data_IF_682287725480
#
_entry.id   IF_682287725480
#
_cell.length_a   1.000
_cell.length_b   1.000
_cell.length_c   1.000
_cell.angle_alpha   90.00
_cell.angle_beta   90.00
_cell.angle_gamma   90.00
#
_symmetry.space_group_name_H-M   'P 1'
#
loop_
_entity.id
_entity.type
_entity.pdbx_description
1 polymer ?
#
# COMPACT_ATOMS: atom_id res chain seq x y z
N UNK A 1 11.36 -17.28 2.95
CA UNK A 1 11.12 -18.79 3.01
C UNK A 1 9.76 -19.29 3.69
N UNK A 2 9.56 -20.53 3.23
CA UNK A 2 8.02 -21.17 2.98
C UNK A 2 7.93 -21.95 4.39
N UNK A 3 6.90 -21.38 5.24
CA UNK A 3 6.91 -22.13 6.01
C UNK A 3 5.64 -23.04 5.89
N UNK A 4 5.79 -24.86 5.89
CA UNK A 4 4.74 -25.38 5.48
C UNK A 4 3.58 -25.30 6.57
N UNK A 5 2.75 -25.91 5.88
CA UNK A 5 1.52 -25.64 6.70
C UNK A 5 1.43 -26.57 8.20
N UNK A 6 1.74 -28.09 7.57
CA UNK A 6 2.22 -28.97 9.08
C UNK A 6 3.11 -28.32 10.06
N UNK A 7 3.61 -27.73 10.32
CA UNK A 7 4.68 -26.67 10.66
C UNK A 7 3.59 -25.45 11.88
N UNK A 8 2.62 -24.86 11.00
CA UNK A 8 2.10 -23.86 11.35
C UNK A 8 1.04 -24.88 12.51
N UNK A 9 0.17 -26.37 11.93
CA UNK A 9 -0.30 -27.22 12.46
C UNK A 9 -0.05 -27.48 13.71
N UNK A 10 1.38 -28.27 13.91
CA UNK A 10 1.91 -28.42 14.65
C UNK A 10 1.88 -27.68 15.88
N UNK A 11 2.68 -26.48 15.78
CA UNK A 11 2.72 -25.28 16.28
C UNK A 11 1.56 -25.05 17.57
N UNK A 12 0.39 -25.06 16.67
CA UNK A 12 -1.11 -24.48 17.36
C UNK A 12 -1.67 -25.80 18.12
N UNK A 13 -1.28 -26.99 17.74
CA UNK A 13 -1.92 -28.33 18.40
C UNK A 13 -0.82 -28.11 19.82
N UNK A 14 0.58 -27.61 20.22
CA UNK A 14 0.59 -27.66 21.41
C UNK A 14 0.57 -26.93 22.31
N UNK A 15 -0.01 -25.67 21.65
CA UNK A 15 -0.56 -24.85 22.32
C UNK A 15 -2.67 -24.81 22.55
N UNK A 16 -2.82 -25.88 21.60
CA UNK A 16 -4.53 -26.02 21.68
C UNK A 16 -5.30 -25.71 22.88
N UNK A 17 -5.10 -27.03 24.08
CA UNK A 17 -5.30 -26.83 25.49
C UNK A 17 -5.42 -25.41 25.97
N UNK A 18 -4.14 -25.02 26.37
CA UNK A 18 -4.07 -23.85 27.08
C UNK A 18 -4.89 -22.59 26.32
N UNK A 19 -4.81 -22.45 25.17
CA UNK A 19 -5.89 -21.63 24.57
C UNK A 19 -7.07 -21.75 24.73
N UNK A 20 -8.16 -22.90 24.76
CA UNK A 20 -9.47 -23.40 24.92
C UNK A 20 -9.68 -23.25 26.37
N UNK A 21 -8.52 -23.48 27.38
CA UNK A 21 -9.10 -22.76 28.55
C UNK A 21 -9.19 -21.40 29.05
N UNK A 22 -7.84 -20.70 28.35
CA UNK A 22 -8.57 -19.58 28.42
C UNK A 22 -9.23 -18.83 27.95
N UNK A 23 -9.34 -19.13 26.55
CA UNK A 23 -10.92 -18.71 25.79
C UNK A 23 -11.68 -18.81 26.35
N UNK A 24 -12.14 -20.27 27.28
CA UNK A 24 -13.43 -20.97 27.88
C UNK A 24 -13.64 -19.46 29.17
N UNK A 25 -12.69 -19.35 29.77
CA UNK A 25 -12.78 -18.66 30.54
C UNK A 25 -13.20 -17.25 30.81
N UNK A 26 -12.79 -16.74 29.57
CA UNK A 26 -12.91 -15.25 29.24
C UNK A 26 -15.06 -15.18 28.69
N UNK A 27 -15.26 -16.66 27.81
CA UNK A 27 -16.45 -16.72 27.80
C UNK A 27 -17.66 -16.60 29.35
N UNK A 28 -17.04 -17.34 30.09
CA UNK A 28 -17.43 -16.74 31.43
C UNK A 28 -17.21 -15.52 31.75
N UNK A 29 -16.49 -14.23 32.11
CA UNK A 29 -16.47 -13.85 32.85
C UNK A 29 -17.48 -13.02 32.24
N UNK A 30 -17.21 -13.05 30.59
CA UNK A 30 -17.86 -12.12 29.36
C UNK A 30 -19.21 -12.28 29.24
N UNK A 31 -19.72 -13.37 29.62
CA UNK A 31 -21.21 -13.68 29.69
C UNK A 31 -22.21 -12.92 28.77
N UNK A 32 -22.11 -11.78 28.97
CA UNK A 32 -22.60 -10.80 28.80
C UNK A 32 -22.61 -9.83 27.28
N UNK A 33 -21.43 -10.45 26.99
CA UNK A 33 -21.01 -10.11 25.45
C UNK A 33 -21.36 -11.16 24.57
N UNK A 34 -22.04 -11.18 23.27
CA UNK A 34 -21.34 -12.58 22.30
C UNK A 34 -20.24 -11.97 21.52
N UNK A 35 -19.24 -13.25 22.33
CA UNK A 35 -18.00 -13.03 21.75
C UNK A 35 -17.85 -14.03 20.85
N UNK A 36 -18.61 -14.90 19.58
CA UNK A 36 -17.96 -15.51 18.90
C UNK A 36 -18.45 -14.42 17.80
N UNK A 37 -19.27 -13.74 17.81
CA UNK A 37 -20.09 -12.62 16.97
C UNK A 37 -18.60 -11.53 17.01
N UNK A 38 -17.94 -10.95 18.09
CA UNK A 38 -16.51 -10.36 18.45
C UNK A 38 -15.54 -10.53 17.82
N UNK A 39 -15.36 -12.58 17.50
CA UNK A 39 -13.65 -13.44 17.52
C UNK A 39 -14.37 -13.11 15.66
N UNK A 40 -15.68 -13.32 15.20
CA UNK A 40 -15.95 -13.55 13.65
C UNK A 40 -15.95 -12.05 13.40
N UNK A 41 -16.13 -10.67 13.85
CA UNK A 41 -14.94 -9.70 13.51
C UNK A 41 -13.77 -9.35 12.91
N UNK A 42 -12.89 -9.70 14.25
CA UNK A 42 -11.62 -9.70 14.23
C UNK A 42 -11.03 -10.88 12.77
N UNK A 43 -11.68 -11.66 12.89
CA UNK A 43 -11.23 -12.81 11.64
C UNK A 43 -11.61 -12.01 10.35
N UNK A 44 -12.70 -11.21 10.43
CA UNK A 44 -12.92 -10.80 8.83
C UNK A 44 -12.34 -9.38 8.55
N UNK A 45 -11.77 -8.81 9.46
CA UNK A 45 -10.82 -7.67 9.92
C UNK A 45 -9.44 -7.88 8.92
N UNK A 46 -9.08 -7.47 8.17
CA UNK A 46 -8.20 -7.43 6.95
C UNK A 46 -7.36 -5.80 6.54
N UNK A 47 -6.46 -6.04 7.01
CA UNK A 47 -5.19 -4.61 6.73
C UNK A 47 -4.48 -5.20 5.56
N UNK A 48 -4.15 -4.20 4.56
CA UNK A 48 -3.70 -4.35 3.48
C UNK A 48 -1.67 -4.15 3.86
N UNK A 49 -0.75 -4.94 3.67
CA UNK A 49 0.47 -4.80 3.84
C UNK A 49 0.97 -3.77 2.72
N UNK A 50 1.76 -2.96 2.92
CA UNK A 50 2.76 -1.79 2.00
C UNK A 50 3.28 -2.69 1.36
N UNK A 51 4.05 -2.87 0.22
CA UNK A 51 4.93 -3.24 -0.63
C UNK A 51 6.42 -2.81 -0.32
N UNK A 52 6.49 -1.44 0.09
CA UNK A 52 7.80 -1.04 0.43
C UNK A 52 7.97 -0.89 1.80
N UNK A 53 7.05 -1.89 2.81
CA UNK A 53 7.36 -1.87 3.96
C UNK A 53 8.27 -3.81 4.15
N UNK A 54 8.26 -4.25 3.47
CA UNK A 54 9.11 -5.67 3.29
C UNK A 54 10.59 -5.46 3.20
N UNK A 55 10.98 -4.53 2.32
CA UNK A 55 12.96 -4.61 2.39
C UNK A 55 12.46 -3.39 3.65
N UNK A 56 14.30 -3.48 4.04
CA UNK A 56 14.89 -2.48 5.39
C UNK A 56 14.61 -1.66 4.82
N UNK A 57 13.79 -0.34 5.63
CA UNK A 57 13.79 0.74 5.72
C UNK A 57 15.65 1.33 5.84
N UNK A 58 15.52 3.13 5.86
CA UNK A 58 16.14 3.86 6.06
C UNK A 58 15.59 4.81 6.04
N UNK A 59 16.36 6.34 6.98
CA UNK A 59 16.50 7.64 7.08
C UNK A 59 17.24 8.05 6.09
N UNK A 60 16.98 9.64 6.35
CA UNK A 60 17.98 10.47 5.32
C UNK A 60 19.76 10.26 5.98
N UNK A 61 20.05 10.13 6.95
CA UNK A 61 21.22 9.48 7.69
C UNK A 61 21.96 8.36 7.04
N UNK A 62 21.33 7.07 6.87
CA UNK A 62 21.64 5.78 6.17
C UNK A 62 20.53 4.81 6.16
N UNK A 63 20.90 4.03 5.28
CA UNK A 63 20.19 2.46 5.04
C UNK A 63 21.19 1.48 5.21
N UNK A 64 20.94 0.35 6.48
CA UNK A 64 21.38 -0.89 6.47
C UNK A 64 21.00 -1.79 6.00
N UNK A 65 21.32 -2.28 4.75
CA UNK A 65 20.33 -3.39 3.89
C UNK A 65 21.32 -4.70 4.53
N UNK A 66 20.20 -5.87 4.92
CA UNK A 66 21.05 -7.19 5.11
C UNK A 66 21.20 -7.60 4.15
N UNK A 67 22.72 -8.33 4.25
CA UNK A 67 23.06 -9.08 3.08
C UNK A 67 22.37 -10.19 2.46
N UNK A 68 21.07 -10.82 2.53
CA UNK A 68 20.35 -11.54 2.44
C UNK A 68 18.71 -11.70 2.77
N UNK A 69 18.31 -11.93 2.03
CA UNK A 69 16.51 -11.78 2.99
C UNK A 69 15.76 -10.65 2.98
N UNK A 70 16.07 -9.85 1.76
CA UNK A 70 14.36 -8.57 0.87
C UNK A 70 14.34 -9.18 0.31
N UNK A 71 13.02 -8.73 -0.23
CA UNK A 71 12.77 -9.36 -1.63
C UNK A 71 13.16 -8.00 -2.46
N UNK A 72 13.37 -8.11 -3.80
CA UNK A 72 13.98 -7.97 -4.78
C UNK A 72 12.77 -7.34 -5.81
N UNK A 73 11.60 -8.20 -5.71
CA UNK A 73 10.87 -8.37 -7.30
C UNK A 73 9.61 -8.28 -6.29
N UNK A 74 8.14 -7.77 -7.16
CA UNK A 74 6.98 -8.19 -6.50
C UNK A 74 6.13 -9.15 -6.15
N UNK A 75 6.86 -10.49 -7.02
CA UNK A 75 6.84 -12.00 -6.41
C UNK A 75 7.13 -12.21 -5.04
N UNK A 76 8.55 -11.58 -4.59
CA UNK A 76 9.01 -11.96 -3.60
C UNK A 76 8.24 -11.44 -2.61
N UNK A 77 7.98 -10.22 -2.72
CA UNK A 77 6.79 -9.66 -1.63
C UNK A 77 5.57 -10.01 -1.62
N UNK A 78 5.63 -10.35 -3.04
CA UNK A 78 3.66 -11.39 -2.60
C UNK A 78 3.80 -12.38 -1.67
N UNK A 79 5.01 -13.08 -2.23
CA UNK A 79 5.28 -14.11 -0.83
C UNK A 79 5.27 -13.78 0.21
N UNK A 80 6.59 -12.64 0.91
CA UNK A 80 6.22 -12.23 2.52
C UNK A 80 5.51 -12.44 2.55
N UNK A 81 4.29 -11.55 1.63
CA UNK A 81 2.73 -10.94 2.62
C UNK A 81 2.31 -12.43 2.53
N UNK A 82 2.06 -13.27 1.85
CA UNK A 82 1.67 -14.58 1.67
C UNK A 82 1.83 -15.59 2.97
N UNK A 83 3.15 -15.37 3.50
CA UNK A 83 3.65 -16.18 5.20
C UNK A 83 2.86 -15.08 5.74
N UNK A 84 3.33 -14.11 5.59
CA UNK A 84 2.47 -12.86 6.92
C UNK A 84 0.65 -13.08 6.95
N UNK A 85 0.30 -13.15 5.91
CA UNK A 85 -1.20 -13.86 5.59
C UNK A 85 -1.66 -15.10 6.40
N UNK A 86 -0.95 -16.00 5.91
CA UNK A 86 -0.89 -17.36 6.52
C UNK A 86 -0.27 -17.31 8.08
N UNK A 87 0.19 -16.53 8.43
CA UNK A 87 0.53 -16.46 10.09
C UNK A 87 -0.62 -16.06 10.72
N UNK A 88 -1.21 -14.54 10.40
CA UNK A 88 -1.93 -13.84 11.21
C UNK A 88 -3.45 -13.90 10.68
N UNK A 89 -3.97 -14.10 9.76
CA UNK A 89 -4.91 -14.47 9.26
C UNK A 89 -5.71 -13.17 8.86
N UNK A 90 -4.76 -12.13 8.97
CA UNK A 90 -5.28 -10.58 8.48
C UNK A 90 -4.64 -9.95 7.43
N UNK A 91 -3.84 -10.38 6.82
CA UNK A 91 -2.80 -9.68 5.90
C UNK A 91 -3.41 -9.64 4.64
N UNK A 92 -4.63 -9.89 4.51
CA UNK A 92 -5.30 -10.51 2.99
C UNK A 92 -5.11 -9.81 1.78
N UNK A 93 -4.20 -8.36 1.67
CA UNK A 93 -4.25 -7.62 0.35
C UNK A 93 -2.61 -7.19 0.63
N UNK A 94 -2.28 -6.84 -0.69
CA UNK A 94 -0.95 -6.25 -0.51
C UNK A 94 -0.78 -4.41 -1.45
N UNK A 95 -0.43 -3.17 -1.24
CA UNK A 95 -0.52 -2.05 -1.85
C UNK A 95 0.44 -2.27 -2.38
N UNK A 96 0.65 -1.68 -3.50
CA UNK A 96 1.69 -1.38 -4.54
C UNK A 96 2.08 -0.13 -4.53
N UNK A 97 3.26 0.56 -4.79
CA UNK A 97 3.75 1.54 -5.16
C UNK A 97 4.58 1.82 -6.40
N UNK A 98 3.67 2.69 -7.37
CA UNK A 98 4.55 3.09 -9.02
C UNK A 98 4.91 4.56 -8.79
N UNK A 99 6.56 4.30 -9.56
CA UNK A 99 7.21 3.16 -10.35
C UNK A 99 8.13 1.80 -9.65
N UNK A 100 7.89 1.99 -8.27
CA UNK A 100 8.99 1.11 -7.80
C UNK A 100 8.66 -0.66 -7.60
N UNK A 101 7.02 -0.48 -7.81
CA UNK A 101 6.39 -1.69 -8.52
C UNK A 101 5.24 -2.22 -9.39
N UNK A 102 6.40 -1.50 -10.73
CA UNK A 102 6.04 -1.77 -12.05
C UNK A 102 5.32 -3.37 -12.35
N UNK A 103 3.93 -4.05 -12.69
CA UNK A 103 3.65 -4.55 -12.79
C UNK A 103 3.70 -5.07 -14.44
N UNK A 104 4.98 -6.23 -14.44
CA UNK A 104 5.79 -6.84 -15.69
C UNK A 104 4.55 -7.75 -16.35
N UNK A 105 3.65 -8.53 -15.75
CA UNK A 105 2.63 -9.03 -16.18
C UNK A 105 1.73 -9.11 -15.17
N UNK A 106 0.64 -8.43 -15.58
CA UNK A 106 -0.51 -8.42 -14.37
C UNK A 106 -1.19 -9.39 -14.06
N UNK A 107 -1.59 -10.57 -15.07
CA UNK A 107 -1.97 -11.67 -15.11
C UNK A 107 -1.29 -12.76 -14.38
N UNK A 108 -0.36 -12.67 -14.36
CA UNK A 108 0.78 -13.28 -13.32
C UNK A 108 0.75 -13.42 -12.06
N UNK A 109 1.24 -12.11 -11.76
CA UNK A 109 1.19 -11.29 -10.30
C UNK A 109 -0.13 -11.52 -9.34
N UNK A 110 -1.63 -11.39 -10.26
CA UNK A 110 -3.26 -11.91 -10.17
C UNK A 110 -2.91 -13.60 -9.46
N UNK A 111 -2.43 -14.29 -10.51
CA UNK A 111 -2.38 -15.64 -10.71
C UNK A 111 -1.55 -16.25 -9.00
N UNK A 112 -0.12 -15.40 -8.96
CA UNK A 112 0.44 -15.64 -7.52
C UNK A 112 -0.13 -15.35 -6.33
N UNK A 113 -0.51 -13.86 -6.34
CA UNK A 113 -1.39 -13.08 -5.05
C UNK A 113 -2.81 -14.11 -4.76
N UNK A 114 -3.20 -14.43 -5.65
CA UNK A 114 -4.77 -15.53 -5.45
C UNK A 114 -4.29 -16.77 -4.57
N UNK A 115 -2.99 -17.27 -4.94
CA UNK A 115 -2.87 -18.67 -4.44
C UNK A 115 -2.26 -18.46 -3.23
N UNK A 116 -2.06 -17.00 -2.70
CA UNK A 116 -1.95 -16.77 -1.14
C UNK A 116 -2.60 -16.09 -0.39
N UNK A 117 -4.05 -16.26 -1.39
CA UNK A 117 -5.68 -14.94 -0.63
C UNK A 117 -5.30 -14.46 -0.41
N UNK A 118 -4.43 -13.69 -1.42
CA UNK A 118 -4.19 -12.02 -1.53
C UNK A 118 -4.69 -11.46 -2.44
N UNK A 119 -5.37 -10.49 -2.37
CA UNK A 119 -5.56 -9.23 -3.39
C UNK A 119 -4.78 -8.06 -3.42
N UNK A 120 -5.30 -7.60 -4.52
CA UNK A 120 -3.91 -6.07 -4.47
C UNK A 120 -5.46 -4.82 -4.12
N UNK A 121 -4.49 -4.29 -2.85
CA UNK A 121 -5.72 -2.44 -2.33
C UNK A 121 -5.02 -1.46 -3.21
N UNK A 122 -5.48 -0.36 -2.41
CA UNK A 122 -5.62 0.92 -3.11
C UNK A 122 -3.49 1.00 -3.89
N UNK A 123 -3.75 1.38 -5.38
CA UNK A 123 -2.61 2.05 -5.71
C UNK A 123 -1.43 3.05 -5.28
N UNK A 124 -0.53 3.51 -5.49
CA UNK A 124 -0.08 4.70 -4.71
C UNK A 124 0.70 4.97 -6.15
N UNK A 125 0.79 6.22 -6.19
CA UNK A 125 1.47 7.07 -7.13
C UNK A 125 2.89 7.69 -6.60
N UNK A 126 4.50 7.91 -7.19
CA UNK A 126 5.53 8.49 -6.76
C UNK A 126 5.19 9.47 -7.56
N UNK A 127 4.69 10.63 -7.13
CA UNK A 127 5.49 11.96 -8.04
C UNK A 127 6.48 12.48 -6.81
N UNK A 128 7.11 12.64 -5.41
CA UNK A 128 7.59 12.90 -4.91
C UNK A 128 9.46 12.45 -5.22
N UNK A 129 9.70 11.75 -6.43
CA UNK A 129 10.92 11.09 -6.80
C UNK A 129 11.38 11.51 -8.14
N UNK A 130 12.12 12.10 -8.35
CA UNK A 130 12.58 11.78 -10.05
C UNK A 130 12.81 10.34 -10.39
N UNK A 131 12.00 10.23 -11.52
CA UNK A 131 12.41 8.53 -12.24
C UNK A 131 13.52 8.87 -13.44
N UNK A 132 14.16 7.61 -13.76
CA UNK A 132 15.34 8.12 -14.82
C UNK A 132 14.09 7.82 -15.84
N UNK A 133 15.08 9.10 -16.66
CA UNK A 133 14.17 9.26 -18.10
C UNK A 133 12.88 9.91 -18.15
N UNK A 134 12.66 10.76 -16.60
CA UNK A 134 12.06 11.73 -16.58
C UNK A 134 12.65 13.04 -17.55
N UNK A 135 11.03 14.05 -18.08
CA UNK A 135 11.33 15.28 -18.81
C UNK A 135 11.78 16.18 -17.46
N UNK A 136 10.63 16.51 -16.48
CA UNK A 136 10.86 17.01 -15.66
C UNK A 136 11.04 16.68 -14.27
N UNK A 137 11.68 17.54 -13.71
CA UNK A 137 12.09 17.12 -12.15
C UNK A 137 10.65 17.73 -11.04
N UNK A 138 10.34 16.74 -10.21
CA UNK A 138 9.55 16.97 -9.18
C UNK A 138 9.91 17.95 -8.13
N UNK A 139 11.48 18.22 -8.08
CA UNK A 139 12.01 19.05 -7.22
C UNK A 139 11.50 19.65 -6.43
N UNK A 140 10.60 21.03 -7.21
CA UNK A 140 9.47 22.07 -6.48
C UNK A 140 8.34 21.68 -6.72
N UNK A 141 7.71 20.90 -6.27
CA UNK A 141 6.22 19.85 -6.03
C UNK A 141 5.70 19.22 -7.71
N UNK A 142 5.07 18.42 -7.62
CA UNK A 142 4.43 17.45 -8.55
C UNK A 142 2.66 18.08 -9.50
N UNK A 143 2.32 17.97 -8.42
CA UNK A 143 0.39 18.59 -8.71
C UNK A 143 0.57 20.11 -8.38
N UNK A 144 1.13 21.00 -7.72
CA UNK A 144 1.13 22.09 -7.52
C UNK A 144 2.07 23.03 -8.50
N UNK A 145 2.50 22.49 -9.27
CA UNK A 145 4.02 23.05 -9.62
C UNK A 145 3.17 23.99 -10.18
N UNK A 146 4.03 25.16 -10.72
CA UNK A 146 3.69 26.75 -11.22
C UNK A 146 4.12 25.95 -12.44
N UNK A 147 4.92 25.48 -13.28
CA UNK A 147 5.29 24.71 -14.42
C UNK A 147 4.18 24.02 -14.88
N UNK A 148 3.24 23.62 -15.93
CA UNK A 148 2.07 23.09 -16.45
C UNK A 148 2.24 21.66 -17.31
N UNK A 149 3.44 21.83 -17.52
CA UNK A 149 4.11 20.96 -18.11
C UNK A 149 4.68 19.76 -17.06
N UNK A 150 4.87 19.96 -15.91
CA UNK A 150 5.16 19.05 -14.57
C UNK A 150 3.91 18.58 -14.26
N UNK A 151 3.27 19.44 -14.52
CA UNK A 151 1.95 19.41 -13.36
C UNK A 151 1.42 18.16 -14.56
N UNK A 152 1.02 18.32 -15.50
CA UNK A 152 1.15 17.29 -16.83
C UNK A 152 1.54 15.95 -16.58
N UNK A 153 2.80 16.01 -16.48
CA UNK A 153 3.30 14.49 -16.45
C UNK A 153 3.19 13.92 -14.98
N UNK A 154 2.59 14.78 -13.87
CA UNK A 154 3.00 14.06 -12.76
C UNK A 154 0.53 13.84 -12.97
N UNK A 155 -0.05 14.04 -13.88
CA UNK A 155 -1.48 13.66 -14.00
C UNK A 155 -1.00 12.27 -15.08
N UNK A 156 -0.34 12.51 -15.86
CA UNK A 156 -0.28 11.52 -16.97
C UNK A 156 0.68 9.85 -16.19
N UNK A 157 1.29 10.38 -15.29
CA UNK A 157 2.15 9.55 -14.19
C UNK A 157 0.46 8.89 -13.06
N UNK A 158 -0.15 9.38 -12.37
CA UNK A 158 -0.97 8.94 -12.06
C UNK A 158 -2.21 8.09 -12.74
N UNK A 159 -2.72 8.61 -14.06
CA UNK A 159 -3.26 7.85 -14.91
C UNK A 159 -2.88 6.29 -15.10
N UNK A 160 -1.23 6.79 -15.37
CA UNK A 160 -1.01 4.96 -15.81
C UNK A 160 -0.92 4.19 -14.18
N UNK A 161 -0.65 4.72 -13.11
CA UNK A 161 -1.08 4.08 -11.86
C UNK A 161 -2.27 3.12 -11.86
N UNK A 162 -3.59 4.15 -12.26
CA UNK A 162 -5.02 3.63 -12.29
C UNK A 162 -4.98 2.50 -13.58
N UNK A 163 -4.25 2.68 -14.71
CA UNK A 163 -3.87 1.81 -15.63
C UNK A 163 -3.69 0.61 -15.06
N UNK A 164 -2.41 0.88 -14.43
CA UNK A 164 -2.15 -0.71 -13.90
C UNK A 164 -2.75 -1.80 -12.88
N UNK A 165 -3.34 -0.74 -11.73
CA UNK A 165 -4.38 -1.49 -10.82
C UNK A 165 -5.21 -2.09 -11.59
N UNK A 166 -6.12 -1.42 -12.79
CA UNK A 166 -7.05 -2.12 -13.37
C UNK A 166 -6.92 -3.23 -14.12
N UNK A 167 -5.57 -3.50 -14.31
CA UNK A 167 -5.19 -4.48 -14.57
C UNK A 167 -4.61 -5.82 -13.69
N UNK A 168 -4.87 -5.13 -12.55
CA UNK A 168 -4.21 -5.81 -11.49
C UNK A 168 -5.74 -6.55 -10.43
N UNK A 169 -6.97 -5.32 -10.85
CA UNK A 169 -8.29 -5.36 -9.95
C UNK A 169 -8.55 -4.91 -8.98
N UNK A 170 -7.22 -3.88 -8.82
CA UNK A 170 -7.51 -2.53 -7.48
C UNK A 170 -8.81 -2.04 -7.81
N UNK A 171 -9.23 -1.40 -6.73
CA UNK A 171 -10.00 -0.42 -7.00
C UNK A 171 -10.18 0.81 -6.48
N UNK A 172 -9.16 1.54 -6.30
CA UNK A 172 -8.76 2.62 -5.16
C UNK A 172 -7.17 3.53 -6.10
N UNK A 173 -7.01 4.27 -6.18
CA UNK A 173 -5.63 5.18 -6.23
C UNK A 173 -5.65 6.02 -5.32
N UNK A 174 -4.13 6.37 -4.32
CA UNK A 174 -3.91 6.75 -2.78
C UNK A 174 -2.89 8.20 -3.85
N UNK A 175 -3.37 9.01 -3.87
CA UNK A 175 -2.01 10.25 -3.84
C UNK A 175 -1.69 10.83 -2.31
N UNK A 176 -0.62 10.85 -2.39
CA UNK A 176 0.09 11.11 -1.41
C UNK A 176 0.36 12.82 -1.58
N UNK A 177 0.49 13.98 -0.84
CA UNK A 177 0.60 15.27 -1.54
C UNK A 177 1.98 15.98 -0.81
N UNK A 178 3.39 15.29 -1.64
CA UNK A 178 4.46 15.47 -1.09
C UNK A 178 4.56 17.00 -0.88
N UNK A 179 3.94 17.76 -2.34
CA UNK A 179 4.01 19.48 -2.69
C UNK A 179 4.25 20.29 -1.62
N UNK A 180 5.55 21.16 -1.76
CA UNK A 180 5.29 22.05 -0.47
C UNK A 180 6.48 23.30 -0.84
N UNK A 181 6.66 24.37 -0.13
CA UNK A 181 7.84 25.08 -0.08
C UNK A 181 8.36 25.03 1.39
N UNK A 182 9.94 25.22 1.39
CA UNK A 182 11.11 25.28 2.36
C UNK A 182 10.73 26.87 3.16
N UNK A 183 10.68 27.70 2.24
CA UNK A 183 10.88 29.14 2.66
C UNK A 183 9.62 29.91 2.59
N UNK A 184 9.49 30.66 3.33
CA UNK A 184 8.15 31.93 3.49
C UNK A 184 8.41 32.79 2.10
N UNK A 185 7.44 32.71 1.53
CA UNK A 185 7.36 33.71 -0.18
C UNK A 185 7.81 32.55 -1.47
N UNK A 186 8.09 30.97 -0.94
CA UNK A 186 8.63 30.44 -2.14
C UNK A 186 7.37 30.10 -3.09
N UNK A 187 6.11 29.75 -2.37
CA UNK A 187 4.56 29.51 -2.89
C UNK A 187 3.73 30.39 -2.51
N UNK A 188 2.56 30.74 -3.51
CA UNK A 188 1.68 31.74 -3.34
C UNK A 188 0.82 30.52 -2.64
N UNK A 189 0.20 30.58 -2.07
CA UNK A 189 -0.98 29.23 -1.12
C UNK A 189 -2.04 29.10 -1.96
N UNK A 190 -2.52 30.06 -2.62
CA UNK A 190 -4.17 29.86 -2.85
C UNK A 190 -3.56 29.26 -4.43
N UNK A 191 -2.76 29.86 -5.09
CA UNK A 191 -2.48 28.93 -6.31
C UNK A 191 -1.92 27.69 -6.55
N UNK A 192 -0.72 27.29 -5.31
CA UNK A 192 -0.51 25.97 -5.25
C UNK A 192 -1.55 25.31 -5.36
N UNK A 193 -2.85 25.49 -4.09
CA UNK A 193 -4.07 24.56 -4.14
C UNK A 193 -4.39 24.73 -5.19
N UNK A 194 -4.85 25.91 -5.82
CA UNK A 194 -5.80 25.90 -7.34
C UNK A 194 -5.23 24.78 -8.37
N UNK A 195 -3.67 25.25 -8.31
CA UNK A 195 -2.92 23.56 -9.07
C UNK A 195 -3.08 22.74 -9.01
N UNK A 196 -3.48 21.89 -7.39
CA UNK A 196 -3.09 20.99 -6.58
C UNK A 196 -4.75 20.79 -7.31
N UNK A 197 -5.88 21.48 -7.35
CA UNK A 197 -6.86 21.11 -7.49
C UNK A 197 -7.02 20.93 -8.73
N UNK A 198 -6.80 21.49 -9.54
CA UNK A 198 -7.28 21.41 -11.49
C UNK A 198 -6.11 19.83 -11.70
N UNK A 199 -4.67 19.84 -10.65
CA UNK A 199 -4.51 18.28 -11.37
C UNK A 199 -5.25 17.39 -10.90
N UNK A 200 -5.92 17.22 -9.66
CA UNK A 200 -6.58 16.34 -9.30
C UNK A 200 -8.30 15.99 -9.68
N UNK A 201 -8.85 16.79 -10.01
CA UNK A 201 -9.95 17.20 -10.91
C UNK A 201 -9.59 16.18 -12.51
N UNK A 202 -8.53 16.66 -13.19
CA UNK A 202 -8.05 15.69 -14.19
C UNK A 202 -7.71 14.02 -13.63
N UNK A 203 -7.18 13.87 -12.97
CA UNK A 203 -6.77 12.47 -12.07
C UNK A 203 -8.10 11.92 -11.57
N UNK A 204 -8.68 12.28 -11.06
CA UNK A 204 -10.54 11.93 -10.95
C UNK A 204 -11.41 11.72 -11.95
N UNK A 205 -11.04 12.38 -13.36
CA UNK A 205 -11.71 12.34 -14.41
C UNK A 205 -11.72 11.79 -15.08
N UNK A 206 -9.88 10.52 -14.83
CA UNK A 206 -9.79 9.63 -15.41
C UNK A 206 -10.19 7.92 -14.60
N UNK A 207 -10.56 7.97 -13.52
CA UNK A 207 -11.14 6.97 -12.84
C UNK A 207 -12.11 6.11 -13.74
N UNK A 208 -12.14 4.89 -13.39
CA UNK A 208 -12.95 4.15 -13.13
C UNK A 208 -14.57 4.45 -12.37
N UNK A 209 -15.75 4.14 -12.99
CA UNK A 209 -17.16 4.57 -12.19
C UNK A 209 -16.61 4.10 -10.74
N UNK A 210 -16.31 2.78 -10.74
CA UNK A 210 -16.19 2.19 -9.33
C UNK A 210 -15.11 2.60 -8.33
N UNK A 211 -14.07 3.16 -8.66
CA UNK A 211 -13.30 3.13 -7.88
C UNK A 211 -13.38 4.43 -6.95
N UNK A 212 -12.02 4.68 -6.54
CA UNK A 212 -12.18 6.01 -5.29
C UNK A 212 -10.27 6.74 -5.46
N UNK A 213 -10.81 8.09 -5.09
CA UNK A 213 -9.48 8.65 -4.80
C UNK A 213 -9.33 8.92 -3.59
N UNK A 214 -8.46 8.57 -2.82
CA UNK A 214 -7.51 8.97 -1.16
C UNK A 214 -6.67 10.24 -1.72
N UNK A 215 -6.78 11.04 -1.24
CA UNK A 215 -5.79 12.01 -0.94
C UNK A 215 -5.53 12.06 0.26
N UNK A 216 -4.17 11.79 0.62
CA UNK A 216 -3.45 11.70 2.06
C UNK A 216 -2.25 13.31 2.21
N UNK A 217 -3.10 13.38 3.23
CA UNK A 217 -2.32 14.84 3.79
C UNK A 217 -0.97 14.64 4.88
N UNK A 218 -0.22 15.58 4.34
CA UNK A 218 0.94 15.43 5.88
C UNK A 218 1.13 17.02 5.97
N UNK A 219 1.88 17.20 7.27
CA UNK A 219 2.01 18.08 8.14
C UNK A 219 3.25 19.29 7.22
N UNK A 220 4.26 17.91 7.86
CA UNK A 220 5.75 18.60 6.69
C UNK A 220 6.42 17.13 7.24
N UNK A 221 7.65 17.28 6.61
CA UNK A 221 8.80 16.42 6.61
C UNK A 221 10.16 17.09 5.78
#
# INVERSE_FOLDING_TARGET
MNIEQNHIEKHNDSLLTSHQRKLNFLKEDWSHVDLESVIQKLVDFQIAIPSWALGTGGTRFGRFAITGGEPRTIEEKIEDVGLLHALNGASGAISLHIPWDIPQNAGSLKTLASSYGLKFDAMNSNTFQDQAGSAHSYKFGSLQNVNKEVRKQAIEHNIEVIKHGVALGSDALTVWLADGSCFPGQLNFRKAFENTLESLEEIYAALPSDWKMFVEYKAFE
#
